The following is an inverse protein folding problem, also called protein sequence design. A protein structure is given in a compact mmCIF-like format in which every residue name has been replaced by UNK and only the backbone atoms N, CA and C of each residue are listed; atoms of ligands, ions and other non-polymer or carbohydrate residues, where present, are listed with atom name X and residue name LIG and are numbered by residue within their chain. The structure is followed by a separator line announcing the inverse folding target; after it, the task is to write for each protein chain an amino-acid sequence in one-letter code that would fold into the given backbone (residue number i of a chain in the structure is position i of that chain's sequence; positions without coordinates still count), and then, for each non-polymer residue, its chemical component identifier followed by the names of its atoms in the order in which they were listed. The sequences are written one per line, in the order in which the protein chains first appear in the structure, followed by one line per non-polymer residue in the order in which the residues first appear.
data_IF_030257336977
#
_entry.id   IF_030257336977
#
_cell.length_a   1.000
_cell.length_b   1.000
_cell.length_c   1.000
_cell.angle_alpha   90.00
_cell.angle_beta   90.00
_cell.angle_gamma   90.00
#
_symmetry.space_group_name_H-M   'P 1'
#
loop_
_entity.id
_entity.type
_entity.pdbx_description
1 polymer ?
#
# COMPACT_ATOMS: atom_id res chain seq x y z
N UNK A 1 -31.31 3.67 9.26
CA UNK A 1 -29.60 3.09 8.57
C UNK A 1 -28.69 2.66 8.80
N UNK A 2 -28.59 2.05 9.96
CA UNK A 2 -27.94 0.30 9.91
C UNK A 2 -28.19 -0.41 9.23
N UNK A 3 -29.46 -0.85 8.73
CA UNK A 3 -30.10 -1.72 8.16
C UNK A 3 -29.63 -1.74 6.13
N UNK A 4 -29.53 -0.53 5.36
CA UNK A 4 -29.05 -0.40 4.71
C UNK A 4 -27.21 -0.33 4.32
N UNK A 5 -26.57 -0.28 5.67
CA UNK A 5 -25.26 -0.46 5.84
C UNK A 5 -24.94 -2.09 5.45
N UNK A 6 -25.69 -2.91 6.12
CA UNK A 6 -25.48 -4.44 6.38
C UNK A 6 -25.66 -5.18 5.07
N UNK A 7 -26.84 -4.23 4.41
CA UNK A 7 -26.95 -5.31 3.11
C UNK A 7 -25.78 -4.49 2.21
N UNK A 8 -25.61 -3.44 2.38
CA UNK A 8 -23.92 -3.05 1.23
C UNK A 8 -22.83 -3.83 1.83
N UNK A 9 -22.61 -4.11 2.72
CA UNK A 9 -21.57 -4.73 3.34
C UNK A 9 -22.11 -6.38 2.76
N UNK A 10 -22.63 -7.17 2.90
CA UNK A 10 -23.32 -8.46 2.70
C UNK A 10 -22.95 -8.29 0.89
N UNK A 11 -23.54 -7.57 0.03
CA UNK A 11 -23.59 -7.63 -1.23
C UNK A 11 -21.77 -7.69 -1.56
N UNK A 12 -21.18 -6.83 -1.11
CA UNK A 12 -20.07 -6.59 -1.39
C UNK A 12 -19.01 -8.14 -0.98
N UNK A 13 -19.34 -8.71 0.08
CA UNK A 13 -19.04 -9.75 0.51
C UNK A 13 -19.52 -11.11 -0.70
N UNK A 14 -20.57 -11.28 -1.15
CA UNK A 14 -20.81 -12.00 -2.32
C UNK A 14 -19.74 -11.64 -3.10
N UNK A 15 -19.75 -10.67 -3.54
CA UNK A 15 -18.72 -10.12 -4.93
C UNK A 15 -17.91 -10.48 -4.24
N UNK A 16 -17.41 -10.35 -3.45
CA UNK A 16 -15.57 -10.75 -3.59
C UNK A 16 -15.34 -12.26 -3.25
N UNK A 17 -16.35 -12.90 -2.43
CA UNK A 17 -16.50 -14.27 -2.56
C UNK A 17 -16.15 -14.77 -4.46
N UNK A 18 -16.91 -13.98 -5.02
CA UNK A 18 -16.97 -14.87 -6.36
C UNK A 18 -15.78 -14.14 -6.96
N UNK A 19 -15.00 -12.83 -7.04
CA UNK A 19 -13.86 -12.63 -7.44
C UNK A 19 -12.27 -13.62 -7.33
N UNK A 20 -12.81 -13.92 -5.20
CA UNK A 20 -11.41 -14.79 -4.80
C UNK A 20 -11.65 -16.43 -5.00
N UNK A 21 -12.59 -16.78 -5.91
CA UNK A 21 -12.60 -17.76 -7.24
C UNK A 21 -11.61 -18.16 -7.75
N UNK A 22 -11.73 -16.51 -8.11
CA UNK A 22 -10.90 -16.71 -9.69
C UNK A 22 -9.46 -16.63 -9.09
N UNK A 23 -9.17 -16.02 -7.97
CA UNK A 23 -7.77 -15.59 -7.63
C UNK A 23 -6.91 -17.50 -8.16
N UNK A 24 -5.50 -17.59 -8.42
CA UNK A 24 -4.53 -18.47 -8.74
C UNK A 24 -4.34 -18.94 -6.90
N UNK A 25 -4.47 -17.76 -6.01
CA UNK A 25 -4.15 -18.72 -4.85
C UNK A 25 -5.61 -19.54 -4.14
N UNK A 26 -6.86 -19.35 -4.24
CA UNK A 26 -7.95 -19.80 -4.47
C UNK A 26 -8.08 -21.77 -4.33
N UNK A 27 -6.90 -21.84 -4.84
CA UNK A 27 -7.05 -23.79 -5.10
C UNK A 27 -6.62 -23.79 -3.99
N UNK A 28 -5.27 -23.35 -3.54
CA UNK A 28 -4.14 -23.39 -2.34
C UNK A 28 -5.39 -23.05 -0.90
N UNK A 29 -5.54 -22.34 -0.30
CA UNK A 29 -5.91 -21.76 0.53
C UNK A 29 -7.89 -22.93 0.30
N UNK A 30 -8.68 -23.23 -0.20
CA UNK A 30 -9.31 -24.58 -0.15
C UNK A 30 -8.97 -26.06 0.33
N UNK A 31 -7.92 -25.72 -0.59
CA UNK A 31 -7.52 -27.41 0.33
C UNK A 31 -7.02 -27.06 1.37
N UNK A 32 -6.34 -25.94 1.61
CA UNK A 32 -5.73 -26.06 3.04
C UNK A 32 -7.12 -25.87 4.38
N UNK A 33 -8.13 -25.47 3.67
CA UNK A 33 -9.34 -25.53 4.47
C UNK A 33 -9.82 -26.79 4.44
N UNK A 34 -10.37 -27.38 3.87
CA UNK A 34 -10.44 -28.81 3.67
C UNK A 34 -9.85 -29.88 4.49
N UNK A 35 -8.43 -29.92 4.64
CA UNK A 35 -8.11 -30.37 5.42
C UNK A 35 -8.17 -30.11 6.82
N UNK A 36 -8.33 -28.29 7.14
CA UNK A 36 -8.54 -28.10 8.23
C UNK A 36 -9.63 -28.57 8.81
N UNK A 37 -10.76 -29.12 8.46
CA UNK A 37 -12.01 -28.89 8.57
C UNK A 37 -12.44 -30.76 8.61
N UNK A 38 -11.29 -31.38 8.60
CA UNK A 38 -11.20 -32.48 8.34
C UNK A 38 -10.71 -33.42 9.60
N UNK A 39 -9.80 -31.82 10.26
CA UNK A 39 -8.79 -32.23 11.41
C UNK A 39 -9.47 -32.75 12.71
N UNK A 40 -9.33 -32.71 13.84
CA UNK A 40 -9.88 -33.31 14.98
C UNK A 40 -9.91 -31.53 15.67
N UNK A 41 -9.48 -30.98 15.26
CA UNK A 41 -9.79 -29.36 16.06
C UNK A 41 -10.59 -28.86 15.36
N UNK A 42 -11.57 -29.33 14.22
CA UNK A 42 -12.83 -28.39 14.39
C UNK A 42 -13.90 -29.19 14.69
N UNK A 43 -14.85 -28.99 15.65
CA UNK A 43 -15.87 -29.58 16.35
C UNK A 43 -17.10 -29.72 15.23
N UNK A 44 -17.95 -30.67 15.45
CA UNK A 44 -19.67 -30.36 14.63
C UNK A 44 -20.11 -29.45 15.42
N UNK A 45 -20.49 -29.67 16.78
CA UNK A 45 -20.74 -29.10 17.69
C UNK A 45 -20.99 -27.39 17.62
N UNK A 46 -20.10 -26.70 17.67
CA UNK A 46 -18.96 -25.44 17.60
C UNK A 46 -18.27 -25.45 16.57
N UNK A 47 -18.85 -25.44 14.71
CA UNK A 47 -18.55 -25.60 13.61
C UNK A 47 -17.72 -24.43 13.42
N UNK A 48 -18.73 -23.36 13.64
CA UNK A 48 -18.47 -21.74 13.33
C UNK A 48 -17.09 -21.23 14.53
N UNK A 49 -17.10 -22.07 15.30
CA UNK A 49 -16.01 -21.19 16.61
C UNK A 49 -14.99 -21.65 16.53
N UNK A 50 -15.04 -23.02 16.57
CA UNK A 50 -14.03 -24.03 15.83
C UNK A 50 -12.87 -23.60 14.91
N UNK A 51 -13.93 -23.92 14.15
CA UNK A 51 -13.51 -23.56 12.45
C UNK A 51 -12.27 -22.28 12.72
N UNK A 52 -13.33 -21.32 13.23
CA UNK A 52 -12.58 -19.79 12.97
C UNK A 52 -11.22 -20.08 13.79
N UNK A 53 -11.12 -20.40 15.13
CA UNK A 53 -10.36 -20.53 15.71
C UNK A 53 -8.68 -21.17 15.48
N UNK A 54 -9.20 -22.35 14.48
CA UNK A 54 -8.19 -23.36 14.08
C UNK A 54 -7.72 -22.86 12.67
N UNK A 55 -8.35 -21.91 12.27
CA UNK A 55 -8.11 -21.12 11.15
C UNK A 55 -7.02 -19.81 11.25
N UNK A 56 -6.99 -19.59 12.85
CA UNK A 56 -6.01 -18.48 13.32
C UNK A 56 -5.08 -19.21 13.53
N UNK A 57 -4.97 -20.25 14.16
CA UNK A 57 -3.92 -20.90 14.99
C UNK A 57 -3.14 -21.56 13.65
N UNK A 58 -3.75 -21.84 12.22
CA UNK A 58 -2.87 -22.31 11.32
C UNK A 58 -2.38 -20.98 10.52
N UNK A 59 -3.08 -19.61 10.72
CA UNK A 59 -2.69 -19.06 9.92
C UNK A 59 -3.24 -18.29 8.59
N UNK A 60 -4.46 -19.12 7.93
CA UNK A 60 -5.23 -19.33 7.44
C UNK A 60 -6.12 -17.60 7.15
N UNK A 61 -6.28 -17.69 8.33
CA UNK A 61 -7.15 -16.33 8.70
C UNK A 61 -5.98 -15.19 7.90
N UNK A 62 -5.41 -15.02 8.44
CA UNK A 62 -3.97 -14.11 8.46
C UNK A 62 -3.73 -14.37 6.49
N UNK A 63 -3.39 -15.50 6.08
CA UNK A 63 -3.36 -15.61 4.54
C UNK A 63 -4.81 -15.10 3.91
N UNK A 64 -5.73 -15.22 4.33
CA UNK A 64 -7.34 -15.17 3.84
C UNK A 64 -7.29 -13.47 3.48
N UNK A 65 -6.80 -13.02 4.97
CA UNK A 65 -7.30 -11.38 5.00
C UNK A 65 -6.08 -10.16 4.46
N UNK A 66 -4.62 -11.03 4.25
CA UNK A 66 -3.93 -10.78 3.59
C UNK A 66 -4.17 -10.64 1.97
N UNK A 67 -4.67 -11.84 1.62
CA UNK A 67 -5.17 -11.94 0.19
C UNK A 67 -6.25 -11.12 -0.74
N UNK A 68 -7.14 -10.52 0.45
CA UNK A 68 -8.20 -10.18 0.37
C UNK A 68 -7.50 -8.01 0.41
N UNK A 69 -6.45 -8.28 1.17
CA UNK A 69 -6.11 -6.91 1.44
C UNK A 69 -5.06 -6.58 0.10
N UNK A 70 -4.66 -6.77 -0.41
CA UNK A 70 -3.68 -6.84 -1.92
C UNK A 70 -4.58 -6.85 -2.77
N UNK A 71 -5.44 -7.94 -2.99
CA UNK A 71 -6.75 -7.84 -4.10
C UNK A 71 -7.32 -6.25 -4.13
N UNK A 72 -7.46 -5.80 -2.92
CA UNK A 72 -8.61 -4.42 -3.14
C UNK A 72 -7.94 -3.58 -3.52
N UNK A 73 -6.47 -3.43 -3.03
CA UNK A 73 -5.36 -2.71 -3.35
C UNK A 73 -5.03 -2.92 -5.03
N UNK A 74 -5.42 -3.67 -5.32
CA UNK A 74 -4.91 -3.99 -6.95
C UNK A 74 -6.37 -3.70 -7.67
N UNK A 75 -7.55 -3.47 -7.41
CA UNK A 75 -8.87 -2.82 -8.11
C UNK A 75 -8.58 -1.61 -8.01
N UNK A 76 -7.50 -0.70 -7.80
CA UNK A 76 -7.41 0.64 -8.83
C UNK A 76 -8.19 1.56 -7.94
N UNK A 77 -8.48 3.03 -8.55
CA UNK A 77 -9.15 4.03 -8.16
C UNK A 77 -10.80 4.00 -8.63
N UNK A 78 -11.12 2.52 -9.08
CA UNK A 78 -12.84 2.93 -10.11
C UNK A 78 -13.21 2.08 -8.55
N UNK A 79 -12.71 1.39 -7.76
CA UNK A 79 -13.67 0.18 -6.93
C UNK A 79 -13.22 1.37 -5.50
N UNK A 80 -12.32 2.12 -5.29
CA UNK A 80 -12.57 3.31 -4.28
C UNK A 80 -13.41 3.72 -4.00
N UNK A 81 -14.12 4.35 -5.36
CA UNK A 81 -15.37 4.56 -5.43
C UNK A 81 -16.61 4.39 -5.01
N UNK A 82 -16.47 3.13 -5.04
CA UNK A 82 -17.91 2.65 -5.00
C UNK A 82 -17.48 1.61 -3.28
N UNK A 83 -16.96 1.46 -3.09
CA UNK A 83 -16.61 1.04 -1.63
C UNK A 83 -15.30 1.89 -0.60
N UNK A 84 -16.07 2.62 -0.33
CA UNK A 84 -15.08 3.95 0.76
C UNK A 84 -14.78 3.35 1.95
N UNK A 85 -15.57 2.11 2.57
CA UNK A 85 -15.47 1.57 3.27
C UNK A 85 -13.98 0.39 3.59
N UNK A 86 -13.67 0.05 2.43
CA UNK A 86 -12.06 -0.29 2.04
C UNK A 86 -10.69 0.31 1.69
N UNK A 87 -11.37 1.75 1.90
CA UNK A 87 -10.04 2.48 1.44
C UNK A 87 -9.41 2.58 2.77
N UNK A 88 -9.97 1.77 3.57
CA UNK A 88 -9.45 1.69 5.18
C UNK A 88 -7.90 1.37 5.39
N UNK A 89 -7.15 1.45 4.54
CA UNK A 89 -5.48 1.21 4.39
C UNK A 89 -4.85 2.79 5.38
N UNK A 90 -4.14 2.28 6.47
CA UNK A 90 -3.68 3.36 7.24
C UNK A 90 -3.35 4.78 6.74
N UNK A 91 -4.71 5.54 6.84
CA UNK A 91 -4.23 6.97 6.46
C UNK A 91 -3.33 7.53 7.18
N UNK A 92 -2.76 8.57 6.06
CA UNK A 92 -1.82 9.33 6.74
C UNK A 92 -2.51 10.54 8.07
N UNK A 93 -2.22 9.77 9.17
CA UNK A 93 -1.98 10.54 10.29
C UNK A 93 -4.24 10.73 10.23
N UNK A 94 -4.66 9.77 10.38
CA UNK A 94 -6.00 9.76 11.00
C UNK A 94 -7.40 10.29 9.98
N UNK A 95 -6.94 10.35 8.72
CA UNK A 95 -8.13 11.38 7.75
C UNK A 95 -8.23 10.41 6.78
N UNK A 96 -9.31 9.95 5.77
CA UNK A 96 -9.88 9.34 4.44
C UNK A 96 -8.80 10.33 3.71
N UNK A 97 -8.67 10.15 2.81
CA UNK A 97 -8.07 10.62 1.52
C UNK A 97 -9.02 11.19 0.43
N UNK A 98 -9.95 10.74 0.59
CA UNK A 98 -11.08 11.21 0.19
C UNK A 98 -12.01 11.46 0.81
N UNK A 99 -12.13 12.17 2.03
CA UNK A 99 -12.34 13.23 3.03
C UNK A 99 -12.33 14.63 2.17
N UNK A 100 -13.77 14.67 1.83
CA UNK A 100 -14.26 16.11 1.24
C UNK A 100 -13.61 17.52 1.79
N UNK A 101 -12.83 18.83 1.06
CA UNK A 101 -12.53 19.83 2.02
C UNK A 101 -13.65 20.77 1.90
N UNK A 102 -13.93 21.16 3.38
CA UNK A 102 -14.55 22.65 3.54
C UNK A 102 -14.09 23.86 2.81
N UNK A 103 -12.23 23.72 2.35
CA UNK A 103 -12.38 25.07 0.99
C UNK A 103 -12.22 24.77 -0.20
N UNK A 104 -12.85 26.08 -0.99
CA UNK A 104 -13.54 26.17 -1.88
C UNK A 104 -11.96 26.34 -2.94
N UNK A 105 -12.15 24.98 -3.60
CA UNK A 105 -11.45 24.74 -5.17
C UNK A 105 -10.13 23.47 -4.58
N UNK A 106 -10.22 22.81 -3.31
CA UNK A 106 -9.98 21.78 -3.35
C UNK A 106 -11.17 20.37 -2.99
N UNK A 107 -11.60 19.69 -4.06
CA UNK A 107 -11.80 18.33 -4.21
C UNK A 107 -11.48 17.44 -2.47
N UNK A 108 -10.47 17.44 -2.21
CA UNK A 108 -10.15 16.42 -1.03
C UNK A 108 -9.47 17.23 0.16
N UNK A 109 -9.51 16.92 1.44
CA UNK A 109 -8.65 17.18 2.20
C UNK A 109 -7.26 17.03 2.57
N UNK A 110 -6.86 15.80 1.67
CA UNK A 110 -5.57 15.22 0.86
C UNK A 110 -4.97 16.36 -0.04
N UNK A 111 -6.10 16.73 -1.20
CA UNK A 111 -5.65 18.25 -1.86
C UNK A 111 -5.62 18.88 -1.53
N UNK A 112 -5.97 19.48 -0.74
CA UNK A 112 -5.63 20.66 0.64
C UNK A 112 -4.24 21.00 0.77
N UNK A 113 -4.06 19.75 1.44
CA UNK A 113 -2.70 19.61 2.01
C UNK A 113 -1.46 19.46 1.39
N UNK A 114 -1.87 18.39 -0.05
CA UNK A 114 -0.70 18.93 -0.90
C UNK A 114 -0.63 20.47 -1.55
N UNK A 115 -1.68 21.17 -2.00
CA UNK A 115 -1.30 22.55 -2.58
C UNK A 115 -0.80 23.48 -1.26
N UNK A 116 -0.76 23.02 0.44
CA UNK A 116 -0.36 23.72 1.20
C UNK A 116 1.34 23.70 1.39
N UNK A 117 1.45 22.02 1.03
CA UNK A 117 2.64 21.62 1.31
C UNK A 117 3.55 22.20 0.01
N UNK A 118 3.06 22.27 -0.75
CA UNK A 118 4.02 22.75 -2.38
C UNK A 118 4.19 24.49 -2.48
N UNK A 119 3.37 25.30 -1.84
CA UNK A 119 3.55 26.71 -1.20
C UNK A 119 4.76 26.68 -0.28
N UNK A 120 4.67 25.75 1.23
CA UNK A 120 5.49 25.35 2.09
C UNK A 120 6.95 25.35 0.99
N UNK A 121 7.22 24.40 0.70
CA UNK A 121 7.98 23.69 -0.49
C UNK A 121 8.70 24.63 -0.53
N UNK A 122 7.90 25.86 -1.69
CA UNK A 122 8.81 26.77 -2.21
C UNK A 122 9.00 28.07 -1.74
N UNK A 123 8.53 28.19 -0.42
CA UNK A 123 9.49 29.20 0.89
C UNK A 123 10.68 28.60 1.14
N UNK A 124 10.97 27.04 0.67
CA UNK A 124 12.27 27.05 1.07
C UNK A 124 13.26 27.36 2.69
N UNK A 125 12.15 27.51 3.57
CA UNK A 125 12.55 27.83 4.91
C UNK A 125 12.27 26.64 5.18
N UNK A 126 13.46 25.42 6.22
CA UNK A 126 13.17 24.72 6.62
C UNK A 126 12.42 24.87 8.20
N UNK A 127 12.84 25.93 8.65
CA UNK A 127 11.36 25.90 10.45
C UNK A 127 10.07 26.08 9.52
N UNK A 128 10.05 26.38 8.40
CA UNK A 128 8.39 26.27 8.07
C UNK A 128 7.90 25.05 7.63
N UNK A 129 8.66 24.82 7.33
CA UNK A 129 8.37 22.84 6.80
C UNK A 129 8.52 22.28 7.72
N UNK A 130 9.26 22.54 8.89
CA UNK A 130 8.95 21.50 10.01
C UNK A 130 7.86 21.80 10.82
N UNK A 131 7.36 22.83 10.96
CA UNK A 131 6.05 23.37 11.41
C UNK A 131 4.64 22.53 10.42
N UNK A 132 5.01 22.80 9.37
CA UNK A 132 3.98 21.64 8.08
C UNK A 132 4.25 20.28 8.84
N UNK A 133 5.34 19.99 8.87
CA UNK A 133 5.42 18.66 9.23
C UNK A 133 5.02 17.77 10.45
N UNK A 134 4.46 18.63 11.51
CA UNK A 134 4.40 18.42 13.12
C UNK A 134 2.98 17.61 12.46
N UNK A 135 2.14 18.35 11.71
CA UNK A 135 1.07 17.60 11.09
C UNK A 135 0.59 17.02 10.32
N UNK A 136 1.77 16.18 9.62
CA UNK A 136 1.91 14.94 8.86
C UNK A 136 2.88 15.32 8.05
N UNK A 137 3.03 14.53 6.74
CA UNK A 137 3.43 14.79 5.07
C UNK A 137 2.62 13.83 4.14
N UNK A 138 1.89 14.59 3.19
CA UNK A 138 1.38 14.25 2.02
C UNK A 138 2.68 12.96 1.65
N UNK A 139 2.26 11.95 0.98
CA UNK A 139 3.05 10.85 0.64
C UNK A 139 3.88 11.36 -0.65
N UNK A 140 3.43 12.37 -1.42
CA UNK A 140 3.71 12.80 -2.66
C UNK A 140 4.72 13.93 -2.51
N UNK A 141 4.89 14.44 -1.43
CA UNK A 141 5.97 15.36 -0.63
C UNK A 141 6.90 14.90 0.19
N UNK A 142 6.72 13.86 1.08
CA UNK A 142 7.46 13.43 1.62
C UNK A 142 8.97 13.47 1.04
N UNK A 143 9.38 12.97 0.34
CA UNK A 143 10.99 12.83 -0.23
C UNK A 143 11.31 14.37 -0.33
N UNK A 144 10.70 15.16 -0.54
CA UNK A 144 11.02 16.66 -0.61
C UNK A 144 11.08 18.02 -0.18
N UNK A 145 10.11 17.43 0.83
CA UNK A 145 9.70 18.33 2.21
C UNK A 145 11.08 18.11 2.75
N UNK A 146 11.52 16.71 3.12
CA UNK A 146 12.54 15.91 4.46
C UNK A 146 13.76 16.27 3.29
N UNK A 147 14.19 16.25 2.29
CA UNK A 147 15.37 16.55 1.49
C UNK A 147 15.97 18.31 2.21
N UNK A 148 14.58 18.81 1.80
CA UNK A 148 14.70 20.31 2.52
C UNK A 148 14.95 20.34 3.73
N UNK A 149 14.41 19.99 4.69
CA UNK A 149 14.81 19.96 6.15
C UNK A 149 16.14 19.28 6.94
N UNK A 150 16.65 18.31 5.79
CA UNK A 150 18.21 17.81 6.20
C UNK A 150 18.74 18.32 4.97
N UNK A 151 18.70 19.28 4.76
CA UNK A 151 19.97 19.98 3.55
C UNK A 151 20.39 18.74 2.82
N UNK A 152 20.11 17.70 2.41
CA UNK A 152 19.95 16.92 1.87
C UNK A 152 20.13 17.07 0.08
N UNK A 153 20.60 17.85 -0.41
CA UNK A 153 20.29 18.63 -1.71
C UNK A 153 21.19 17.76 -2.74
N UNK A 154 20.72 17.09 -3.82
CA UNK A 154 21.75 16.44 -4.90
C UNK A 154 22.35 17.61 -5.68
N UNK A 155 23.45 17.76 -5.30
CA UNK A 155 24.87 19.00 -6.00
C UNK A 155 24.74 18.24 -7.71
N UNK A 156 25.04 19.19 -8.16
CA UNK A 156 25.40 18.95 -9.72
C UNK A 156 26.61 18.02 -9.88
N UNK A 157 27.72 18.35 -9.29
CA UNK A 157 29.15 17.48 -8.57
C UNK A 157 28.45 16.15 -8.57
N UNK A 158 27.72 15.66 -8.04
CA UNK A 158 27.35 14.27 -7.06
C UNK A 158 26.36 13.63 -8.58
N UNK A 159 25.87 14.28 -9.33
CA UNK A 159 24.99 13.94 -10.07
C UNK A 159 26.49 13.47 -11.53
N UNK A 160 27.50 14.41 -11.71
CA UNK A 160 28.53 14.26 -12.59
C UNK A 160 28.88 12.83 -12.30
N UNK A 161 29.62 12.62 -10.70
CA UNK A 161 30.18 11.89 -10.38
C UNK A 161 29.64 10.59 -10.07
N UNK A 162 28.37 10.22 -10.50
CA UNK A 162 27.35 9.23 -10.19
C UNK A 162 27.60 8.46 -11.85
N UNK A 163 26.95 9.76 -12.77
CA UNK A 163 27.10 9.18 -14.49
C UNK A 163 28.39 8.91 -14.83
N UNK A 164 29.54 9.23 -13.76
CA UNK A 164 31.23 9.09 -14.51
C UNK A 164 30.98 7.37 -13.50
N UNK A 165 30.83 7.44 -12.65
CA UNK A 165 31.02 6.19 -12.32
C UNK A 165 30.19 5.14 -12.37
N UNK A 166 29.13 5.18 -12.99
CA UNK A 166 28.38 4.61 -13.64
C UNK A 166 28.74 4.25 -15.42
N UNK A 167 29.58 4.78 -16.16
CA UNK A 167 30.15 4.61 -17.10
C UNK A 167 30.98 3.69 -17.35
N UNK A 168 32.06 3.76 -15.82
CA UNK A 168 33.35 3.36 -15.68
C UNK A 168 33.30 1.66 -14.98
N UNK A 169 32.05 1.77 -14.37
CA UNK A 169 31.06 0.24 -13.84
C UNK A 169 31.26 -0.70 -14.93
N UNK A 170 30.12 -0.03 -16.06
CA UNK A 170 29.62 -0.77 -17.37
C UNK A 170 31.10 -0.71 -18.44
N UNK A 171 31.73 -0.31 -18.20
CA UNK A 171 33.19 -0.35 -19.10
C UNK A 171 33.96 -1.56 -18.56
N UNK A 172 33.80 -1.45 -17.27
CA UNK A 172 34.96 -2.77 -16.44
C UNK A 172 34.05 -4.05 -16.86
N UNK A 173 32.75 -4.18 -16.67
CA UNK A 173 31.72 -5.10 -16.79
C UNK A 173 32.11 -5.87 -18.33
N UNK A 174 32.09 -4.89 -18.76
CA UNK A 174 32.29 -5.37 -20.44
C UNK A 174 33.68 -5.73 -20.83
N UNK A 175 34.78 -4.73 -20.41
CA UNK A 175 36.09 -5.49 -20.21
C UNK A 175 36.45 -7.06 -19.76
N UNK A 176 35.55 -7.34 -18.34
CA UNK A 176 35.64 -8.53 -17.80
C UNK A 176 35.03 -9.41 -18.88
N UNK A 177 33.60 -9.05 -19.39
CA UNK A 177 33.17 -10.33 -20.28
C UNK A 177 34.22 -10.45 -21.80
N UNK A 178 34.91 -9.75 -22.05
CA UNK A 178 35.83 -9.81 -23.27
C UNK A 178 36.88 -10.62 -22.81
N UNK A 179 37.69 -10.61 -21.41
CA UNK A 179 38.71 -11.27 -20.44
C UNK A 179 38.46 -12.66 -20.92
N UNK A 180 36.68 -13.17 -20.11
CA UNK A 180 36.54 -14.02 -20.37
C UNK A 180 36.00 -14.90 -21.26
N UNK A 181 35.85 -14.20 -22.63
CA UNK A 181 35.73 -14.77 -23.87
C UNK A 181 37.02 -14.92 -24.27
N UNK A 182 37.76 -14.84 -23.91
CA UNK A 182 39.93 -15.18 -24.38
C UNK A 182 40.13 -16.05 -23.49
N UNK A 183 39.95 -16.48 -22.89
CA UNK A 183 40.53 -17.38 -21.80
C UNK A 183 39.72 -18.88 -21.76
N UNK A 184 37.93 -18.89 -22.65
CA UNK A 184 38.08 -20.11 -23.11
C UNK A 184 38.11 -20.03 -24.29
#
# INVERSE_FOLDING_TARGET
MEIIKDDAIHNTAMKLAEELKNLSIYKSIYSDVQKLVSSPNVNKEDFKQSLQQAMKEKGLHTKLRNTVFHWVRTQGKQSRKIYVEWSNGEPLLGVNPNMPSTVPGFATLEAERIGLGERVSALGYAPVIQEFLKKGSPQCLRAKLWSQVLGAEVKQQQITYFNQLQKSVLEVDLMIDKLIFKDV
#
